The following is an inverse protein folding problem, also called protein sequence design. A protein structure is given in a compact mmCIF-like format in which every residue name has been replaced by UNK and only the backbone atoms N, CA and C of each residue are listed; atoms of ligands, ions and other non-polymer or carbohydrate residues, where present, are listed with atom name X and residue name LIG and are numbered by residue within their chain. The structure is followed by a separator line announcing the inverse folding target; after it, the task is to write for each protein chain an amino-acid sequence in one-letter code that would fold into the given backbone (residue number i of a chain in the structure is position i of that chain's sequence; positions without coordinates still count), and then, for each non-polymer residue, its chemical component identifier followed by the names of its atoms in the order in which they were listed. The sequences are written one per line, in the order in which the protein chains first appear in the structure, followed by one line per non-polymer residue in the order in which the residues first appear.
data_IF_493883653256
#
_entry.id   IF_493883653256
#
_cell.length_a   1.000
_cell.length_b   1.000
_cell.length_c   1.000
_cell.angle_alpha   90.00
_cell.angle_beta   90.00
_cell.angle_gamma   90.00
#
_symmetry.space_group_name_H-M   'P 1'
#
loop_
_entity.id
_entity.type
_entity.pdbx_description
1 polymer ?
#
# COMPACT_ATOMS: atom_id res chain seq x y z
N UNK A 1 -31.38 -0.02 1.00
CA UNK A 1 -31.00 -1.45 2.45
C UNK A 1 -29.57 -0.51 2.96
N UNK A 2 -29.31 -0.94 3.95
CA UNK A 2 -28.34 -0.26 4.88
C UNK A 2 -26.75 -1.09 4.41
N UNK A 3 -26.07 -0.35 3.52
CA UNK A 3 -25.00 -0.87 2.85
C UNK A 3 -23.62 -0.24 3.83
N UNK A 4 -23.64 0.09 5.04
CA UNK A 4 -22.85 0.13 6.21
C UNK A 4 -21.99 -1.05 6.64
N UNK A 5 -22.75 -2.05 6.57
CA UNK A 5 -21.38 -3.45 7.06
C UNK A 5 -20.18 -3.31 5.48
N UNK A 6 -20.33 -2.98 4.47
CA UNK A 6 -19.33 -2.89 3.27
C UNK A 6 -18.08 -2.33 3.52
N UNK A 7 -18.06 -0.88 4.24
CA UNK A 7 -16.91 -0.49 4.81
C UNK A 7 -16.30 -1.48 6.03
N UNK A 8 -17.30 -2.13 6.99
CA UNK A 8 -16.79 -3.30 7.97
C UNK A 8 -16.39 -4.35 7.06
N UNK A 9 -16.60 -4.64 6.15
CA UNK A 9 -16.17 -5.88 5.92
C UNK A 9 -14.86 -5.89 4.84
N UNK A 10 -14.43 -4.68 4.07
CA UNK A 10 -13.32 -4.19 3.72
C UNK A 10 -12.28 -3.61 4.57
N UNK A 11 -13.34 -2.90 5.68
CA UNK A 11 -12.01 -3.05 6.74
C UNK A 11 -11.11 -3.85 7.44
N UNK A 12 -11.79 -4.88 7.38
CA UNK A 12 -11.46 -6.25 7.89
C UNK A 12 -10.52 -7.11 7.08
N UNK A 13 -11.06 -6.88 5.63
CA UNK A 13 -9.98 -7.81 4.90
C UNK A 13 -8.65 -6.55 4.93
N UNK A 14 -8.83 -5.31 5.05
CA UNK A 14 -7.33 -4.50 4.58
C UNK A 14 -6.48 -5.11 5.83
N UNK A 15 -7.52 -5.40 6.86
CA UNK A 15 -6.73 -5.87 8.23
C UNK A 15 -5.98 -7.46 7.88
N UNK A 16 -6.64 -8.00 7.07
CA UNK A 16 -6.23 -9.45 6.93
C UNK A 16 -4.84 -9.67 6.55
N UNK A 17 -4.34 -11.16 6.65
CA UNK A 17 -3.35 -11.52 5.59
C UNK A 17 -3.16 -11.52 4.35
N UNK A 18 -3.84 -11.76 4.05
CA UNK A 18 -4.58 -11.67 2.44
C UNK A 18 -4.01 -10.72 1.70
N UNK A 19 -4.61 -9.64 2.12
CA UNK A 19 -4.43 -8.03 1.84
C UNK A 19 -2.68 -8.20 1.85
N UNK A 20 -2.26 -8.42 3.01
CA UNK A 20 -0.76 -7.60 3.62
C UNK A 20 0.19 -8.76 2.41
N UNK A 21 -0.42 -10.08 2.16
CA UNK A 21 0.77 -10.44 1.65
C UNK A 21 0.42 -10.52 0.19
N UNK A 22 -0.22 -9.84 -0.38
CA UNK A 22 -0.23 -9.14 -1.73
C UNK A 22 -0.13 -8.15 -1.78
N UNK A 23 0.24 -7.08 -1.04
CA UNK A 23 0.31 -5.95 -1.29
C UNK A 23 2.20 -6.21 -0.91
N UNK A 24 2.97 -6.80 0.05
CA UNK A 24 4.08 -7.32 0.79
C UNK A 24 4.98 -7.72 -0.89
N UNK A 25 4.16 -8.64 -1.66
CA UNK A 25 4.61 -9.37 -2.35
C UNK A 25 4.82 -8.53 -4.20
N UNK A 26 4.12 -7.48 -3.49
CA UNK A 26 4.14 -6.52 -4.88
C UNK A 26 5.03 -5.60 -4.59
N UNK A 27 5.36 -5.33 -3.49
CA UNK A 27 6.40 -4.49 -3.06
C UNK A 27 7.66 -4.78 -3.05
N UNK A 28 7.84 -6.33 -2.99
CA UNK A 28 9.21 -6.86 -3.02
C UNK A 28 9.25 -7.15 -4.56
N UNK A 29 8.87 -7.18 -5.26
CA UNK A 29 8.51 -7.29 -7.02
C UNK A 29 8.92 -6.37 -7.79
N UNK A 30 8.21 -4.94 -7.00
CA UNK A 30 8.69 -3.55 -7.57
C UNK A 30 9.60 -2.59 -7.36
N UNK A 31 9.82 -2.92 -5.82
CA UNK A 31 10.55 -1.51 -4.75
C UNK A 31 11.80 -1.10 -6.04
N UNK A 32 12.78 -2.28 -6.37
CA UNK A 32 14.14 -1.66 -7.58
C UNK A 32 14.06 -0.89 -7.63
N UNK A 33 12.56 -0.42 -9.08
CA UNK A 33 12.19 0.80 -9.93
C UNK A 33 12.17 2.00 -9.29
N UNK A 34 12.12 1.80 -7.88
CA UNK A 34 11.84 3.09 -7.11
C UNK A 34 12.89 3.78 -6.36
N UNK A 35 14.68 2.73 -6.55
CA UNK A 35 15.50 3.03 -5.71
C UNK A 35 16.04 4.27 -6.83
N UNK A 36 16.30 5.52 -5.99
CA UNK A 36 16.99 6.89 -6.19
C UNK A 36 18.20 6.09 -7.16
N UNK A 37 18.73 6.47 -7.93
CA UNK A 37 20.03 6.11 -8.54
C UNK A 37 20.82 6.95 -8.00
N UNK A 38 22.17 6.08 -7.55
CA UNK A 38 22.96 7.56 -6.92
C UNK A 38 23.42 8.83 -7.95
N UNK A 39 23.54 8.35 -8.99
CA UNK A 39 24.28 9.07 -10.28
C UNK A 39 22.86 10.30 -10.56
N UNK A 40 21.79 10.12 -10.09
CA UNK A 40 20.35 10.79 -10.12
C UNK A 40 20.19 11.59 -8.63
N UNK A 41 21.00 11.57 -8.24
CA UNK A 41 21.11 12.22 -6.68
C UNK A 41 21.52 13.86 -6.99
N UNK A 42 20.87 14.30 -7.88
CA UNK A 42 20.28 15.85 -8.19
C UNK A 42 18.79 16.05 -7.58
N UNK A 43 18.47 17.20 -6.81
CA UNK A 43 17.21 17.36 -6.13
C UNK A 43 16.38 17.19 -7.58
N UNK A 44 15.84 16.52 -7.70
CA UNK A 44 14.42 16.02 -8.55
C UNK A 44 13.64 16.87 -8.16
N UNK A 45 14.02 18.60 -8.46
CA UNK A 45 13.11 19.46 -8.19
C UNK A 45 12.05 19.77 -8.98
N UNK A 46 10.73 19.16 -8.30
CA UNK A 46 9.17 19.00 -8.94
C UNK A 46 8.84 18.84 -10.19
N UNK A 47 9.64 18.59 -10.71
CA UNK A 47 9.44 18.42 -12.05
C UNK A 47 10.53 17.64 -12.85
N UNK A 48 11.06 16.32 -12.35
CA UNK A 48 11.61 15.23 -12.65
C UNK A 48 10.29 13.99 -13.53
N UNK A 49 9.87 14.38 -13.77
CA UNK A 49 8.60 13.36 -14.71
C UNK A 49 8.66 12.19 -13.98
N UNK A 50 7.90 11.45 -12.90
CA UNK A 50 7.18 10.12 -13.02
C UNK A 50 7.95 9.23 -14.38
N UNK A 51 8.74 8.30 -14.11
CA UNK A 51 9.09 7.07 -15.30
C UNK A 51 8.14 6.41 -15.72
N UNK A 52 7.73 5.90 -17.33
CA UNK A 52 6.50 5.00 -17.68
C UNK A 52 6.41 3.70 -17.22
N UNK A 53 7.61 3.53 -16.78
CA UNK A 53 7.94 2.16 -15.91
C UNK A 53 7.29 1.75 -14.32
N UNK A 54 7.11 3.69 -13.57
CA UNK A 54 7.05 3.38 -12.20
C UNK A 54 5.48 3.85 -12.47
N UNK A 55 5.15 4.68 -13.53
CA UNK A 55 3.34 4.77 -13.56
C UNK A 55 2.59 3.70 -13.75
N UNK A 56 3.09 2.53 -14.98
CA UNK A 56 2.90 0.94 -14.89
C UNK A 56 2.89 0.28 -14.07
N UNK A 57 3.96 0.11 -13.11
CA UNK A 57 4.04 -0.18 -11.57
C UNK A 57 2.58 0.33 -10.82
N UNK A 58 1.92 1.38 -10.54
CA UNK A 58 1.42 2.08 -10.16
C UNK A 58 0.08 1.51 -10.55
N UNK A 59 -0.24 1.61 -11.90
CA UNK A 59 -1.54 0.92 -12.78
C UNK A 59 -1.72 -0.88 -12.72
N UNK A 60 -0.72 -1.48 -12.53
CA UNK A 60 -0.38 -2.86 -12.01
C UNK A 60 -0.88 -3.03 -10.69
N UNK A 61 -0.31 -1.97 -9.66
CA UNK A 61 -0.89 -2.06 -8.11
C UNK A 61 -2.49 -1.83 -7.97
N UNK A 62 -2.66 -0.77 -8.58
CA UNK A 62 -3.92 -0.26 -8.29
C UNK A 62 -5.40 -1.79 -8.84
N UNK A 63 -5.46 -2.17 -10.12
CA UNK A 63 -5.56 -3.02 -11.23
C UNK A 63 -5.75 -4.11 -9.86
N UNK A 64 -4.37 -4.68 -9.04
CA UNK A 64 -4.48 -5.82 -8.42
C UNK A 64 -5.33 -5.27 -7.20
N UNK A 65 -5.55 -4.43 -6.34
CA UNK A 65 -6.24 -3.77 -5.30
C UNK A 65 -7.54 -3.81 -5.89
N UNK A 66 -7.93 -3.49 -6.88
CA UNK A 66 -8.99 -2.86 -7.01
C UNK A 66 -9.64 -4.54 -7.94
N UNK A 67 -9.30 -5.33 -8.34
CA UNK A 67 -9.87 -6.97 -8.59
C UNK A 67 -9.87 -7.76 -7.04
N UNK A 68 -8.83 -7.27 -6.20
CA UNK A 68 -9.06 -7.99 -4.91
C UNK A 68 -10.39 -7.66 -3.58
N UNK A 69 -10.64 -6.08 -4.40
CA UNK A 69 -11.88 -5.25 -3.47
C UNK A 69 -13.09 -5.74 -4.17
N UNK A 70 -12.91 -6.07 -5.53
CA UNK A 70 -14.16 -6.76 -6.34
C UNK A 70 -14.49 -7.80 -6.03
N UNK A 71 -13.54 -8.99 -5.64
CA UNK A 71 -13.53 -10.02 -5.11
C UNK A 71 -14.11 -10.41 -3.32
N UNK A 72 -13.95 -9.36 -2.86
CA UNK A 72 -14.54 -9.34 -1.27
C UNK A 72 -16.45 -8.55 -1.68
N UNK A 73 -16.03 -8.05 -2.16
CA UNK A 73 -17.59 -7.31 -2.79
C UNK A 73 -18.30 -8.56 -3.38
N UNK A 74 -18.13 -8.64 -4.26
CA UNK A 74 -18.86 -10.18 -4.46
C UNK A 74 -19.75 -11.10 -4.02
N UNK A 75 -18.38 -11.50 -3.30
CA UNK A 75 -18.52 -12.54 -2.12
C UNK A 75 -19.95 -12.13 -0.96
N UNK A 76 -20.19 -10.89 -1.07
CA UNK A 76 -20.98 -10.07 -0.22
C UNK A 76 -22.12 -9.78 -0.83
N UNK A 77 -22.31 -10.12 -2.27
CA UNK A 77 -23.78 -10.12 -3.39
C UNK A 77 -23.53 -8.24 -3.40
N UNK A 78 -22.75 -8.04 -3.38
CA UNK A 78 -22.73 -6.59 -3.72
C UNK A 78 -21.64 -6.35 -4.89
N UNK A 79 -21.95 -4.86 -5.97
CA UNK A 79 -21.27 -4.39 -6.61
C UNK A 79 -19.96 -3.08 -6.21
N UNK A 80 -19.16 -2.91 -6.92
CA UNK A 80 -17.77 -2.31 -6.85
C UNK A 80 -19.03 -0.68 -6.78
N UNK A 81 -19.60 -0.61 -7.24
CA UNK A 81 -20.55 0.71 -7.15
C UNK A 81 -21.50 0.98 -6.04
N UNK A 82 -21.61 -0.33 -5.39
CA UNK A 82 -21.83 0.21 -3.94
C UNK A 82 -21.34 0.20 -3.08
N UNK A 83 -19.84 -0.45 -3.00
CA UNK A 83 -18.72 -0.07 -2.31
C UNK A 83 -18.28 1.35 -2.39
N UNK A 84 -18.24 1.99 -3.43
CA UNK A 84 -17.74 3.45 -4.03
C UNK A 84 -19.11 4.56 -3.22
N UNK A 85 -20.51 4.25 -3.61
CA UNK A 85 -21.43 4.85 -2.43
C UNK A 85 -21.11 4.42 -1.22
N UNK A 86 -21.45 3.81 -0.63
CA UNK A 86 -20.78 3.54 0.49
C UNK A 86 -19.64 4.23 1.37
N UNK A 87 -18.48 4.13 0.85
CA UNK A 87 -17.48 5.33 0.91
C UNK A 87 -18.03 6.74 1.12
N UNK A 88 -18.42 7.19 -0.04
CA UNK A 88 -19.14 8.44 -0.26
C UNK A 88 -19.94 8.77 0.56
N UNK A 89 -20.40 8.01 0.75
CA UNK A 89 -22.25 7.87 2.49
C UNK A 89 -21.30 8.08 3.27
N UNK A 90 -20.04 7.92 3.66
CA UNK A 90 -19.19 7.27 5.09
C UNK A 90 -18.34 8.45 5.47
N UNK A 91 -17.85 9.28 3.93
CA UNK A 91 -16.83 10.49 4.03
C UNK A 91 -18.07 12.19 4.55
N UNK A 92 -19.16 11.84 3.95
CA UNK A 92 -20.35 12.61 4.25
C UNK A 92 -20.19 12.91 5.88
N UNK A 93 -19.86 11.39 6.27
CA UNK A 93 -19.72 11.60 8.11
C UNK A 93 -18.88 10.95 8.72
N UNK A 94 -17.58 11.97 8.37
CA UNK A 94 -16.31 11.59 8.61
C UNK A 94 -15.75 11.78 10.43
N UNK A 95 -16.55 12.28 10.81
CA UNK A 95 -16.73 12.61 12.44
C UNK A 95 -17.20 11.55 13.24
N UNK A 96 -18.27 10.90 12.45
CA UNK A 96 -18.64 9.28 12.96
C UNK A 96 -18.30 8.66 12.75
N UNK A 97 -17.09 8.86 12.23
CA UNK A 97 -16.37 6.91 11.63
C UNK A 97 -15.80 6.89 12.68
N UNK A 98 -15.24 5.11 12.91
CA UNK A 98 -14.99 4.81 13.59
C UNK A 98 -13.20 4.36 13.20
N UNK A 99 -12.42 4.42 13.88
CA UNK A 99 -10.60 4.56 13.58
C UNK A 99 -9.93 3.54 12.42
N UNK A 100 -10.98 2.60 12.59
CA UNK A 100 -10.92 1.16 11.85
C UNK A 100 -11.27 1.46 10.36
N UNK A 101 -12.58 2.43 10.43
CA UNK A 101 -13.42 2.81 9.37
C UNK A 101 -12.26 4.11 8.25
N UNK A 102 -11.85 4.57 9.08
CA UNK A 102 -11.22 5.89 8.74
C UNK A 102 -9.81 5.87 8.00
N UNK A 103 -9.40 4.46 8.84
CA UNK A 103 -8.02 3.83 8.24
C UNK A 103 -8.31 3.32 7.18
N UNK A 104 -9.42 2.48 6.54
CA UNK A 104 -9.76 1.80 5.41
C UNK A 104 -9.97 2.57 4.11
N UNK A 105 -10.88 3.80 4.46
CA UNK A 105 -10.99 4.55 3.65
C UNK A 105 -9.76 5.55 3.02
N UNK A 106 -8.64 6.12 3.91
CA UNK A 106 -7.74 6.76 3.88
C UNK A 106 -6.40 5.87 3.36
N UNK A 107 -6.69 4.41 3.33
CA UNK A 107 -6.01 3.19 2.52
C UNK A 107 -5.90 3.04 1.48
N UNK A 108 -7.66 3.06 0.80
CA UNK A 108 -7.96 3.05 -0.60
C UNK A 108 -7.84 4.24 -1.37
N UNK A 109 -7.69 5.35 -0.60
CA UNK A 109 -7.70 6.82 -1.19
C UNK A 109 -6.06 7.06 -1.59
N UNK A 110 -5.61 6.48 -0.78
CA UNK A 110 -4.16 6.26 -1.11
C UNK A 110 -3.25 5.51 -2.37
N UNK A 111 -4.51 4.55 -2.94
CA UNK A 111 -4.15 3.65 -3.95
C UNK A 111 -4.68 4.62 -5.54
N UNK A 112 -5.60 5.70 -5.19
CA UNK A 112 -6.00 6.30 -6.05
C UNK A 112 -5.08 7.33 -6.81
N UNK A 113 -4.10 7.87 -5.40
CA UNK A 113 -3.31 8.93 -5.65
C UNK A 113 -1.70 8.93 -5.89
N UNK A 114 -1.28 8.93 -7.02
CA UNK A 114 0.04 8.61 -7.66
C UNK A 114 1.11 8.97 -6.73
N UNK A 115 1.17 10.37 -5.96
CA UNK A 115 2.44 10.64 -5.56
C UNK A 115 2.36 10.08 -4.17
N UNK A 116 0.99 9.56 -3.72
CA UNK A 116 1.32 8.52 -2.27
C UNK A 116 1.60 7.95 -2.37
N UNK A 117 1.24 6.77 -3.62
CA UNK A 117 2.04 5.70 -3.98
C UNK A 117 3.56 5.75 -4.21
N UNK A 118 3.81 7.27 -5.11
CA UNK A 118 5.21 6.76 -5.26
C UNK A 118 6.06 6.97 -3.68
N UNK A 119 5.65 8.07 -3.14
CA UNK A 119 6.39 8.41 -1.65
C UNK A 119 6.46 6.96 -0.75
N UNK A 120 5.71 6.35 -0.73
CA UNK A 120 5.76 4.96 0.28
C UNK A 120 6.44 3.95 -0.42
N UNK A 121 6.18 3.68 -1.88
CA UNK A 121 7.48 2.58 -2.42
C UNK A 121 8.66 3.19 -2.70
N UNK A 122 9.05 4.28 -2.37
CA UNK A 122 10.05 5.18 -2.41
C UNK A 122 10.95 4.70 -0.81
N UNK A 123 10.08 4.83 -0.09
CA UNK A 123 10.53 4.95 1.12
C UNK A 123 10.38 3.62 1.72
N UNK A 124 10.23 2.51 1.09
CA UNK A 124 10.16 1.13 1.15
C UNK A 124 11.55 0.32 0.41
N UNK A 125 11.50 0.82 -0.47
CA UNK A 125 12.95 0.93 -1.19
C UNK A 125 14.09 1.27 -1.39
N UNK A 126 14.20 2.51 0.06
CA UNK A 126 15.53 2.80 0.53
C UNK A 126 15.35 2.11 1.69
N UNK A 127 14.76 2.06 2.79
CA UNK A 127 14.88 0.77 3.95
C UNK A 127 15.34 -0.05 3.58
N UNK A 128 15.02 -1.04 2.51
CA UNK A 128 15.47 -2.17 1.70
C UNK A 128 16.84 -2.21 1.50
N UNK A 129 17.17 -0.83 0.93
CA UNK A 129 18.93 -1.08 0.59
C UNK A 129 19.59 -0.32 1.32
N UNK A 130 19.09 0.33 2.55
CA UNK A 130 20.01 -0.02 4.13
C UNK A 130 20.23 -0.82 4.66
N UNK A 131 18.94 -1.59 4.85
CA UNK A 131 18.47 -3.15 5.29
C UNK A 131 20.06 -3.75 4.51
N UNK A 132 19.98 -3.96 3.55
CA UNK A 132 21.10 -4.49 2.39
C UNK A 132 22.42 -3.98 2.87
N UNK A 133 23.05 -2.75 3.00
CA UNK A 133 24.11 -1.84 3.42
C UNK A 133 24.43 -2.59 4.35
N UNK A 134 23.68 -2.61 5.64
CA UNK A 134 23.99 -2.81 7.01
C UNK A 134 24.00 -4.62 7.00
N UNK A 135 23.70 -5.43 6.02
CA UNK A 135 24.02 -6.71 6.14
C UNK A 135 25.23 -7.09 5.30
N UNK A 136 26.00 -6.33 4.39
CA UNK A 136 26.90 -6.22 4.06
C UNK A 136 28.12 -6.35 5.09
N UNK A 137 27.87 -5.27 6.15
CA UNK A 137 28.87 -4.66 6.82
C UNK A 137 28.53 -5.98 8.34
N UNK A 138 27.66 -6.72 8.32
CA UNK A 138 27.34 -7.86 9.26
C UNK A 138 27.77 -8.84 9.04
N UNK A 139 29.16 -8.98 8.46
CA UNK A 139 29.59 -10.28 8.08
C UNK A 139 30.46 -10.48 9.58
N UNK A 140 29.92 -10.62 10.81
CA UNK A 140 30.88 -11.14 11.75
C UNK A 140 29.53 -11.19 12.88
N UNK A 141 29.22 -12.04 12.86
CA UNK A 141 28.27 -13.07 14.61
C UNK A 141 27.00 -12.51 14.68
N UNK A 142 26.17 -13.88 14.42
CA UNK A 142 24.81 -13.97 14.76
C UNK A 142 23.53 -13.10 14.61
N UNK A 143 22.02 -14.10 14.55
CA UNK A 143 21.13 -13.67 14.43
C UNK A 143 20.42 -12.86 12.73
N UNK A 144 20.04 -13.75 11.99
CA UNK A 144 19.54 -13.50 10.85
C UNK A 144 17.83 -12.75 10.78
N UNK A 145 18.08 -11.44 10.55
CA UNK A 145 16.78 -11.04 10.51
C UNK A 145 16.04 -11.39 9.03
N UNK A 146 15.47 -12.50 9.57
CA UNK A 146 14.49 -12.84 8.01
C UNK A 146 13.80 -11.92 7.32
N UNK A 147 13.33 -11.96 6.10
CA UNK A 147 13.20 -10.32 5.03
C UNK A 147 11.53 -10.34 5.68
N UNK A 148 11.02 -11.06 5.98
CA UNK A 148 9.48 -11.50 6.74
C UNK A 148 9.33 -10.69 7.28
N UNK A 149 10.10 -10.29 8.61
CA UNK A 149 9.93 -9.24 9.53
C UNK A 149 9.93 -7.83 9.17
N UNK A 150 10.94 -7.53 8.43
CA UNK A 150 10.90 -6.15 7.62
C UNK A 150 9.22 -5.50 6.77
N UNK A 151 9.29 -6.52 5.56
CA UNK A 151 7.99 -6.83 5.52
C UNK A 151 6.63 -6.52 6.21
N UNK A 152 6.47 -7.09 7.66
CA UNK A 152 5.49 -7.31 8.51
C UNK A 152 5.46 -5.88 8.76
N UNK A 153 7.05 -5.02 9.42
CA UNK A 153 6.78 -3.55 10.21
C UNK A 153 6.50 -2.53 9.34
N UNK A 154 6.52 -2.71 7.68
CA UNK A 154 6.46 -1.82 6.89
C UNK A 154 4.69 -2.13 6.24
N UNK A 155 4.38 -3.34 6.16
CA UNK A 155 2.82 -3.60 6.16
C UNK A 155 2.16 -2.38 7.40
N UNK A 156 2.84 -2.73 8.45
CA UNK A 156 2.18 -2.51 9.95
C UNK A 156 2.67 -0.97 9.47
N UNK A 157 3.67 -0.12 9.20
CA UNK A 157 3.73 1.24 8.88
C UNK A 157 2.87 1.59 7.47
N UNK A 158 2.04 0.70 6.75
CA UNK A 158 1.20 1.00 5.97
C UNK A 158 -0.08 0.72 6.67
N UNK A 159 -0.22 0.16 7.71
CA UNK A 159 -1.43 -0.14 8.44
C UNK A 159 -1.72 0.93 9.93
N UNK A 160 -0.98 2.10 9.92
CA UNK A 160 -0.64 2.68 11.36
C UNK A 160 -1.25 4.04 11.04
N UNK A 161 -1.74 4.45 9.64
CA UNK A 161 -2.19 5.81 9.21
C UNK A 161 -3.46 5.81 9.68
#
# INVERSE_FOLDING_TARGET
MEKGFLVDAVAQFVQGCEWRDAVTHFLETHYKRFLADPEDAKPQGKGAGYSLEQYDSFMAFKDRVERMLEKVVSELGCSGQDLVDAIQENLNYESALSTEKRFCIQTLLTFDDYDTFYSRISEYAAEKQGAVSLNLSATAGDGMPTAFGIGMLLCSCWLRC
#
